data_IF_990922040929
#
_entry.id   IF_990922040929
#
_cell.length_a   1.000
_cell.length_b   1.000
_cell.length_c   1.000
_cell.angle_alpha   90.00
_cell.angle_beta   90.00
_cell.angle_gamma   90.00
#
_symmetry.space_group_name_H-M   'P 1'
#
loop_
_entity.id
_entity.type
_entity.pdbx_description
1 polymer ?
#
# COMPACT_ATOMS: atom_id res chain seq x y z
N UNK A 1 0.18 38.50 3.51
CA UNK A 1 0.64 38.87 2.25
C UNK A 1 -0.32 37.98 1.14
N UNK A 2 -1.39 38.62 0.59
CA UNK A 2 -1.91 38.52 -0.88
C UNK A 2 -1.43 37.76 -1.57
N UNK A 3 -2.71 36.67 -2.29
CA UNK A 3 -2.11 35.88 -3.31
C UNK A 3 -1.70 36.48 -4.64
N UNK A 4 -1.63 37.86 -4.74
CA UNK A 4 -1.70 38.93 -5.73
C UNK A 4 0.32 39.22 -6.42
N UNK A 5 0.59 39.28 -5.26
CA UNK A 5 1.76 39.99 -4.94
C UNK A 5 3.18 38.61 -5.40
N UNK A 6 2.62 37.29 -5.44
CA UNK A 6 3.61 36.67 -5.79
C UNK A 6 3.52 35.90 -7.06
N UNK A 7 2.45 36.39 -7.50
CA UNK A 7 2.03 36.34 -9.13
C UNK A 7 3.09 37.06 -9.66
N UNK A 8 3.18 38.74 -9.38
CA UNK A 8 3.35 39.92 -9.85
C UNK A 8 5.14 39.63 -9.84
N UNK A 9 5.60 39.29 -9.13
CA UNK A 9 7.18 38.93 -8.77
C UNK A 9 7.79 38.25 -9.36
N UNK A 10 6.86 36.77 -9.88
CA UNK A 10 6.99 35.81 -10.36
C UNK A 10 7.77 36.24 -12.12
N UNK A 11 6.46 36.80 -12.34
CA UNK A 11 6.36 37.10 -14.05
C UNK A 11 7.78 38.40 -14.06
N UNK A 12 7.53 39.46 -13.12
CA UNK A 12 8.75 40.13 -13.20
C UNK A 12 9.98 39.60 -13.08
N UNK A 13 10.58 38.46 -12.51
CA UNK A 13 11.33 38.10 -12.15
C UNK A 13 12.16 37.15 -13.01
N UNK A 14 10.84 36.60 -14.08
CA UNK A 14 11.27 35.64 -15.05
C UNK A 14 10.94 35.79 -16.74
N UNK A 15 10.01 37.26 -16.34
CA UNK A 15 9.18 36.98 -17.79
C UNK A 15 8.22 36.14 -18.67
N UNK A 16 7.99 35.22 -17.81
CA UNK A 16 7.26 34.48 -18.23
C UNK A 16 5.90 34.64 -17.89
N UNK A 17 4.98 34.30 -18.88
CA UNK A 17 3.70 34.40 -18.29
C UNK A 17 2.55 33.74 -17.74
N UNK A 18 1.34 34.06 -17.15
CA UNK A 18 0.82 33.72 -16.02
C UNK A 18 0.57 32.27 -15.95
N UNK A 19 0.12 31.61 -17.12
CA UNK A 19 0.17 30.16 -17.47
C UNK A 19 1.17 28.87 -16.84
N UNK A 20 2.69 29.71 -17.21
CA UNK A 20 3.96 29.13 -16.50
C UNK A 20 4.19 29.72 -15.18
N UNK A 21 3.48 30.65 -14.20
CA UNK A 21 3.33 30.87 -12.99
C UNK A 21 2.17 29.37 -12.18
N UNK A 22 1.24 28.98 -13.14
CA UNK A 22 0.12 28.36 -12.38
C UNK A 22 1.02 26.98 -12.94
N UNK A 23 1.38 26.59 -13.57
CA UNK A 23 2.70 25.18 -13.89
C UNK A 23 3.23 25.15 -12.79
N UNK A 24 4.44 26.46 -12.77
CA UNK A 24 5.66 26.62 -11.61
C UNK A 24 4.76 25.94 -10.14
N UNK A 25 3.61 27.25 -9.63
CA UNK A 25 2.81 26.90 -8.92
C UNK A 25 2.31 25.57 -7.94
N UNK A 26 1.71 24.90 -9.29
CA UNK A 26 1.27 23.46 -9.43
C UNK A 26 2.34 22.56 -9.01
N UNK A 27 3.40 22.53 -9.20
CA UNK A 27 4.49 22.10 -9.20
C UNK A 27 4.97 21.91 -7.98
N UNK A 28 5.38 23.50 -7.47
CA UNK A 28 5.93 23.59 -6.41
C UNK A 28 5.06 23.52 -5.19
N UNK A 29 4.05 23.33 -4.99
CA UNK A 29 3.11 23.16 -3.86
C UNK A 29 2.38 21.51 -4.04
N UNK A 30 2.69 21.00 -4.89
CA UNK A 30 2.44 19.16 -5.19
C UNK A 30 3.47 18.90 -4.61
N UNK A 31 4.92 19.47 -4.75
CA UNK A 31 5.72 19.03 -3.95
C UNK A 31 6.18 19.73 -2.22
N UNK A 32 5.47 20.54 -1.98
CA UNK A 32 5.59 21.14 -0.74
C UNK A 32 4.59 20.91 0.31
N UNK A 33 3.71 20.54 0.51
CA UNK A 33 3.04 20.71 1.00
C UNK A 33 2.70 19.25 2.41
N UNK A 34 3.65 18.29 1.38
CA UNK A 34 4.05 16.58 2.10
C UNK A 34 4.79 16.94 2.60
N UNK A 35 6.19 17.13 1.82
CA UNK A 35 7.90 17.28 2.72
C UNK A 35 7.68 17.92 3.47
N UNK A 36 7.07 19.54 3.56
CA UNK A 36 7.40 20.33 4.95
C UNK A 36 7.02 20.04 6.47
N UNK A 37 5.46 19.42 5.80
CA UNK A 37 4.92 18.36 7.40
C UNK A 37 5.64 17.55 7.74
N UNK A 38 5.89 16.75 7.47
CA UNK A 38 6.85 15.10 8.01
C UNK A 38 7.94 16.52 8.19
N UNK A 39 9.11 16.81 7.28
CA UNK A 39 10.27 17.49 8.09
C UNK A 39 9.78 18.59 9.36
N UNK A 40 9.21 19.06 8.76
CA UNK A 40 8.26 19.67 10.33
C UNK A 40 8.21 19.16 11.49
N UNK A 41 7.41 18.14 11.37
CA UNK A 41 7.03 17.12 12.62
C UNK A 41 8.55 16.04 13.13
N UNK A 42 8.76 16.13 12.15
CA UNK A 42 10.62 15.41 12.32
C UNK A 42 11.40 16.36 12.97
N UNK A 43 11.77 17.54 12.56
CA UNK A 43 12.30 18.75 12.88
C UNK A 43 11.82 19.47 14.47
N UNK A 44 10.38 19.41 14.83
CA UNK A 44 9.82 19.72 16.14
C UNK A 44 10.01 18.65 17.15
N UNK A 45 10.57 16.88 16.98
CA UNK A 45 10.43 16.10 17.84
C UNK A 45 11.79 15.61 18.14
N UNK A 46 12.94 16.60 17.34
CA UNK A 46 14.08 16.29 17.45
C UNK A 46 14.68 15.09 17.11
N UNK A 47 13.94 14.08 16.73
CA UNK A 47 13.59 12.89 16.01
C UNK A 47 14.62 12.83 14.57
N UNK A 48 15.44 12.16 14.60
CA UNK A 48 16.27 12.42 13.18
C UNK A 48 16.01 10.74 13.03
N UNK A 49 15.23 10.19 11.76
CA UNK A 49 14.79 8.96 11.60
C UNK A 49 16.34 8.41 10.84
N UNK A 50 17.29 8.98 9.88
CA UNK A 50 18.00 8.56 9.89
C UNK A 50 19.26 7.86 11.00
N UNK A 51 19.49 8.81 11.87
CA UNK A 51 20.31 8.37 13.01
C UNK A 51 19.56 7.08 13.69
N UNK A 52 18.38 6.88 13.59
CA UNK A 52 17.50 6.37 14.59
C UNK A 52 17.20 5.18 13.84
N UNK A 53 17.32 4.79 12.43
CA UNK A 53 17.48 3.49 11.42
C UNK A 53 19.12 3.33 11.46
N UNK A 54 19.48 4.15 11.10
CA UNK A 54 21.55 3.85 11.54
C UNK A 54 21.88 3.05 12.57
N UNK A 55 21.17 3.12 14.26
CA UNK A 55 21.22 2.33 15.35
C UNK A 55 20.57 1.25 15.10
N UNK A 56 19.68 1.17 14.50
CA UNK A 56 18.92 0.13 14.47
C UNK A 56 19.95 -1.34 13.20
N UNK A 57 20.40 -0.71 11.92
CA UNK A 57 21.00 -1.43 11.12
C UNK A 57 22.15 -2.49 11.90
N UNK A 58 22.47 -2.05 12.95
CA UNK A 58 23.61 -3.23 13.48
C UNK A 58 23.16 -4.21 14.10
N UNK A 59 21.88 -4.52 14.25
CA UNK A 59 21.29 -6.17 14.66
C UNK A 59 21.84 -7.49 13.60
N UNK A 60 22.08 -7.98 13.63
CA UNK A 60 22.46 -9.61 13.42
C UNK A 60 21.31 -9.92 12.16
N UNK A 61 21.22 -9.85 11.33
CA UNK A 61 20.36 -11.15 10.62
C UNK A 61 20.87 -12.19 10.10
N UNK A 62 19.60 -13.04 10.31
CA UNK A 62 20.40 -14.78 9.94
C UNK A 62 20.29 -14.53 8.10
N UNK A 63 20.99 -16.03 8.14
CA UNK A 63 21.14 -16.51 6.85
C UNK A 63 19.93 -16.03 5.69
N UNK A 64 19.88 -15.28 4.54
CA UNK A 64 18.57 -14.39 4.10
C UNK A 64 18.21 -15.59 2.98
N UNK A 65 17.18 -15.85 2.80
CA UNK A 65 16.55 -16.85 2.06
C UNK A 65 16.74 -16.99 0.41
N UNK A 66 17.00 -17.58 -0.63
CA UNK A 66 16.99 -17.69 -1.59
C UNK A 66 15.73 -17.33 -2.25
N UNK A 67 14.71 -18.01 -2.09
CA UNK A 67 13.41 -17.90 -2.75
C UNK A 67 12.29 -16.89 -2.14
N UNK A 68 11.96 -15.84 -3.31
CA UNK A 68 10.86 -15.03 -3.03
C UNK A 68 9.95 -15.08 -2.48
N UNK A 69 9.26 -15.82 -2.04
CA UNK A 69 8.19 -16.33 -1.50
C UNK A 69 8.77 -16.46 0.64
N UNK A 70 10.00 -17.36 0.36
CA UNK A 70 10.12 -17.68 2.14
C UNK A 70 11.09 -16.28 2.35
N UNK A 71 11.81 -15.42 1.12
CA UNK A 71 12.24 -14.22 1.44
C UNK A 71 11.03 -12.97 1.83
N UNK A 72 9.68 -12.73 1.98
CA UNK A 72 9.42 -12.04 2.33
C UNK A 72 8.91 -12.66 3.36
N UNK A 73 8.26 -13.79 3.39
CA UNK A 73 8.09 -14.45 5.08
C UNK A 73 8.54 -14.19 6.00
N UNK A 74 10.53 -14.38 5.65
CA UNK A 74 11.34 -13.63 6.37
C UNK A 74 11.52 -12.26 7.04
N UNK A 75 11.48 -11.66 6.25
CA UNK A 75 10.81 -9.89 6.52
C UNK A 75 10.24 -9.96 7.37
N UNK A 76 9.20 -10.64 7.56
CA UNK A 76 8.15 -9.96 8.59
C UNK A 76 8.33 -10.80 9.52
N UNK A 77 8.88 -12.08 9.73
CA UNK A 77 9.15 -12.55 10.90
C UNK A 77 10.20 -12.45 11.84
N UNK A 78 11.17 -12.31 10.70
CA UNK A 78 12.31 -12.90 11.49
C UNK A 78 13.24 -11.84 11.22
N UNK A 79 13.07 -11.06 10.19
CA UNK A 79 14.34 -9.50 9.79
C UNK A 79 13.91 -8.57 11.11
N UNK A 80 14.99 -8.23 11.87
CA UNK A 80 14.81 -7.43 12.96
C UNK A 80 16.05 -6.30 12.26
N UNK A 81 16.42 -5.84 10.70
CA UNK A 81 16.93 -4.78 10.13
C UNK A 81 15.43 -3.99 9.45
N UNK A 82 14.83 -2.58 9.99
CA UNK A 82 14.14 -2.41 9.35
C UNK A 82 14.34 -1.53 7.86
N UNK A 83 15.61 -1.72 7.98
CA UNK A 83 15.87 -1.10 6.17
C UNK A 83 15.85 -1.72 5.19
N UNK A 84 16.16 -3.34 5.83
CA UNK A 84 15.46 -4.59 4.75
C UNK A 84 14.19 -4.29 4.44
N UNK A 85 13.11 -4.86 5.65
CA UNK A 85 11.26 -4.82 5.33
C UNK A 85 11.38 -3.36 4.91
N UNK A 86 11.68 -1.86 4.83
CA UNK A 86 11.55 -1.39 3.85
C UNK A 86 12.05 -1.34 2.57
N UNK A 87 13.15 -1.96 2.16
CA UNK A 87 13.44 -2.34 1.00
C UNK A 87 12.31 -3.30 0.10
N UNK A 88 12.16 -4.01 0.63
CA UNK A 88 11.13 -5.72 0.77
C UNK A 88 9.95 -4.58 -0.10
N UNK A 89 9.10 -4.24 0.90
CA UNK A 89 8.15 -3.19 0.73
C UNK A 89 7.79 -2.56 -0.12
N UNK A 90 9.16 -1.53 -0.41
CA UNK A 90 9.02 -0.72 -2.22
C UNK A 90 9.28 -2.05 -3.45
N UNK A 91 10.22 -2.70 -2.96
CA UNK A 91 10.25 -3.93 -4.07
C UNK A 91 8.90 -5.04 -4.23
N UNK A 92 7.93 -5.06 -3.51
CA UNK A 92 6.82 -5.84 -3.36
C UNK A 92 5.52 -4.83 -4.45
N UNK A 93 5.92 -3.53 -3.89
CA UNK A 93 4.84 -1.85 -4.82
C UNK A 93 5.34 -2.54 -6.55
N UNK A 94 6.43 -2.72 -6.22
CA UNK A 94 7.50 -2.25 -8.04
C UNK A 94 7.09 -3.91 -8.68
N UNK A 95 6.94 -4.80 -7.90
CA UNK A 95 6.59 -5.70 -9.08
C UNK A 95 5.01 -5.84 -8.66
N UNK A 96 4.69 -5.63 -9.99
CA UNK A 96 2.99 -5.37 -10.59
C UNK A 96 2.32 -6.48 -10.38
N UNK A 97 2.70 -7.91 -10.25
CA UNK A 97 2.25 -9.06 -10.23
C UNK A 97 1.79 -9.80 -9.59
N UNK A 98 2.06 -8.90 -8.17
CA UNK A 98 1.51 -9.81 -6.76
C UNK A 98 0.39 -9.65 -6.23
N UNK A 99 -1.33 -8.70 -6.90
CA UNK A 99 -2.08 -8.25 -6.73
C UNK A 99 -3.60 -9.13 -7.05
N UNK A 100 -3.60 -10.23 -7.29
CA UNK A 100 -4.56 -11.29 -7.45
C UNK A 100 -4.52 -12.23 -7.04
N UNK A 101 -4.93 -12.76 -5.71
CA UNK A 101 -5.31 -13.51 -4.99
C UNK A 101 -7.08 -13.99 -5.76
N UNK A 102 -7.22 -15.28 -5.38
CA UNK A 102 -8.76 -14.91 -6.18
C UNK A 102 -9.79 -14.71 -5.16
N UNK A 103 -9.97 -14.36 -3.75
CA UNK A 103 -10.54 -13.48 -3.37
C UNK A 103 -10.91 -12.35 -3.51
N UNK A 104 -9.54 -11.17 -4.42
CA UNK A 104 -9.31 -10.16 -4.77
C UNK A 104 -10.39 -10.22 -5.37
N UNK A 105 -10.31 -11.34 -6.89
CA UNK A 105 -11.12 -11.38 -7.88
C UNK A 105 -12.72 -11.51 -7.86
N UNK A 106 -12.71 -12.17 -6.57
CA UNK A 106 -14.62 -11.66 -6.03
C UNK A 106 -14.53 -11.18 -5.31
N UNK A 107 -14.04 -10.69 -4.71
CA UNK A 107 -14.48 -9.17 -3.75
C UNK A 107 -14.65 -8.03 -5.31
N UNK A 108 -14.29 -8.19 -5.80
CA UNK A 108 -14.54 -7.30 -7.29
C UNK A 108 -15.36 -7.35 -7.72
N UNK A 109 -15.68 -8.42 -8.48
CA UNK A 109 -16.84 -8.65 -9.42
C UNK A 109 -18.02 -9.38 -8.84
N UNK A 110 -17.80 -9.90 -7.57
CA UNK A 110 -19.10 -10.14 -6.95
C UNK A 110 -20.39 -9.57 -7.01
N UNK A 111 -21.11 -9.75 -7.17
CA UNK A 111 -22.72 -8.76 -7.09
C UNK A 111 -24.07 -9.85 -6.08
N UNK A 112 -24.32 -8.98 -6.01
CA UNK A 112 -25.58 -9.35 -4.98
C UNK A 112 -26.40 -10.83 -6.00
N UNK A 113 -26.60 -11.97 -4.73
CA UNK A 113 -27.19 -12.99 -5.53
C UNK A 113 -28.16 -13.58 -4.67
N UNK A 114 -29.21 -14.33 -5.64
CA UNK A 114 -30.71 -14.69 -4.72
C UNK A 114 -30.23 -15.71 -2.98
N UNK A 115 -31.18 -15.67 -2.32
CA UNK A 115 -30.58 -16.66 -1.10
C UNK A 115 -30.99 -18.33 -1.61
N UNK A 116 -31.98 -18.68 -2.73
CA UNK A 116 -31.70 -19.94 -2.62
C UNK A 116 -30.62 -20.39 -3.62
N UNK A 117 -29.93 -19.26 -4.27
CA UNK A 117 -28.19 -19.93 -4.85
C UNK A 117 -27.44 -20.06 -3.51
N UNK A 118 -27.31 -19.42 -2.73
CA UNK A 118 -26.57 -19.34 -1.37
C UNK A 118 -26.84 -20.60 -0.56
N UNK A 119 -27.74 -21.64 -0.66
CA UNK A 119 -28.03 -22.23 -0.02
C UNK A 119 -27.95 -23.73 -0.61
N UNK A 120 -27.77 -23.26 -1.91
CA UNK A 120 -27.81 -24.43 -2.64
C UNK A 120 -25.60 -24.98 -2.90
N UNK A 121 -25.21 -23.75 -2.60
CA UNK A 121 -23.65 -23.68 -2.67
C UNK A 121 -22.81 -23.61 -1.32
N UNK A 122 -23.53 -22.68 -0.39
CA UNK A 122 -23.48 -22.26 1.31
C UNK A 122 -23.93 -22.95 1.97
N UNK A 123 -22.86 -22.48 3.25
CA UNK A 123 -23.59 -23.16 4.83
C UNK A 123 -24.22 -22.25 5.01
N UNK A 124 -25.97 -22.27 5.34
CA UNK A 124 -26.67 -20.87 5.95
C UNK A 124 -26.31 -21.19 7.69
N UNK A 125 -25.39 -22.29 8.20
CA UNK A 125 -25.54 -22.76 9.26
C UNK A 125 -24.32 -21.67 9.85
N UNK A 126 -23.40 -21.66 9.38
CA UNK A 126 -22.01 -20.44 9.25
C UNK A 126 -22.38 -19.32 9.39
N UNK A 127 -23.28 -19.09 9.21
CA UNK A 127 -23.49 -17.22 8.79
C UNK A 127 -24.80 -16.38 9.55
N UNK A 128 -24.16 -15.22 10.14
CA UNK A 128 -25.55 -14.59 11.00
C UNK A 128 -26.53 -14.17 9.93
N UNK A 129 -27.87 -15.20 9.30
CA UNK A 129 -28.29 -15.50 8.43
C UNK A 129 -28.78 -13.52 8.23
N UNK A 130 -29.57 -12.73 9.20
CA UNK A 130 -30.54 -11.34 9.01
C UNK A 130 -29.13 -10.56 8.67
N UNK A 131 -28.05 -10.88 9.09
CA UNK A 131 -27.11 -9.54 8.35
C UNK A 131 -26.50 -9.82 7.22
N UNK A 132 -25.71 -11.43 7.32
CA UNK A 132 -25.35 -12.09 5.63
C UNK A 132 -26.57 -11.72 4.47
N UNK A 133 -27.79 -11.75 4.92
CA UNK A 133 -28.86 -11.96 3.04
C UNK A 133 -29.19 -10.66 3.41
N UNK A 134 -28.91 -9.46 3.87
CA UNK A 134 -28.73 -7.79 3.79
C UNK A 134 -27.88 -6.94 3.30
N UNK A 135 -26.61 -7.76 2.90
CA UNK A 135 -25.15 -7.60 2.57
C UNK A 135 -25.27 -8.48 1.15
N UNK A 136 -25.33 -9.48 0.99
CA UNK A 136 -25.44 -10.56 -0.32
C UNK A 136 -26.04 -11.08 -1.17
N UNK A 137 -27.29 -10.59 -0.26
CA UNK A 137 -28.75 -11.06 -1.04
C UNK A 137 -29.89 -10.25 -1.36
N UNK A 138 -30.37 -10.52 -2.77
CA UNK A 138 -31.36 -9.60 -3.52
C UNK A 138 -31.92 -10.98 -4.31
N UNK A 139 -33.28 -10.68 -4.34
CA UNK A 139 -34.23 -11.35 -5.41
C UNK A 139 -33.93 -11.55 -6.91
N UNK A 140 -33.52 -10.62 -7.25
CA UNK A 140 -33.40 -10.15 -8.69
C UNK A 140 -31.56 -9.82 -9.39
N UNK A 141 -30.77 -10.96 -8.08
CA UNK A 141 -29.42 -10.80 -8.25
C UNK A 141 -29.48 -11.87 -9.13
N UNK A 142 -28.15 -12.20 -9.45
CA UNK A 142 -26.97 -13.00 -9.90
C UNK A 142 -27.01 -14.69 -9.39
N UNK A 143 -27.45 -15.40 -9.63
CA UNK A 143 -26.96 -17.05 -8.93
C UNK A 143 -25.66 -17.05 -8.80
N UNK A 144 -24.71 -17.34 -7.67
CA UNK A 144 -23.56 -17.78 -7.61
C UNK A 144 -22.90 -18.60 -8.67
N UNK A 145 -23.48 -19.77 -9.43
CA UNK A 145 -23.14 -20.48 -10.77
C UNK A 145 -23.08 -19.55 -12.06
N UNK A 146 -23.59 -19.01 -12.22
CA UNK A 146 -24.08 -17.75 -13.13
C UNK A 146 -22.91 -16.93 -13.42
N UNK A 147 -22.19 -16.52 -12.09
CA UNK A 147 -21.53 -15.45 -11.30
C UNK A 147 -19.69 -16.11 -11.43
N UNK A 148 -19.78 -17.77 -11.08
CA UNK A 148 -18.71 -18.06 -11.05
C UNK A 148 -17.78 -18.60 -12.56
N UNK A 149 -18.98 -18.98 -13.25
CA UNK A 149 -18.56 -18.82 -14.82
C UNK A 149 -17.86 -17.11 -15.19
N UNK A 150 -19.27 -16.29 -15.29
CA UNK A 150 -18.44 -14.98 -15.97
C UNK A 150 -17.14 -14.95 -15.40
N UNK A 151 -17.21 -14.46 -13.74
CA UNK A 151 -15.84 -14.43 -13.16
C UNK A 151 -14.62 -15.16 -13.84
N UNK A 152 -14.53 -16.53 -13.84
CA UNK A 152 -13.61 -17.56 -14.60
C UNK A 152 -13.36 -17.33 -15.98
N UNK A 153 -14.51 -16.69 -16.88
CA UNK A 153 -14.11 -16.17 -18.40
C UNK A 153 -13.29 -14.96 -17.99
N UNK A 154 -13.77 -13.72 -17.13
CA UNK A 154 -12.86 -12.79 -17.30
C UNK A 154 -11.71 -12.56 -16.73
N UNK A 155 -11.36 -13.23 -15.72
CA UNK A 155 -10.13 -13.54 -15.05
C UNK A 155 -9.13 -14.13 -15.70
N UNK A 156 -9.76 -15.19 -16.50
CA UNK A 156 -8.91 -16.58 -16.47
C UNK A 156 -8.41 -17.68 -16.08
N UNK A 157 -8.94 -17.88 -14.59
CA UNK A 157 -8.83 -18.57 -13.55
C UNK A 157 -10.03 -19.11 -12.88
N UNK A 158 -10.26 -20.30 -12.85
CA UNK A 158 -11.10 -21.22 -12.62
C UNK A 158 -11.37 -20.79 -11.17
N UNK A 159 -12.67 -20.38 -11.18
CA UNK A 159 -13.58 -19.97 -9.98
C UNK A 159 -14.69 -20.37 -10.03
N UNK A 160 -14.76 -21.56 -8.52
CA UNK A 160 -16.22 -22.20 -8.53
C UNK A 160 -16.68 -21.98 -8.10
N UNK A 161 -18.63 -22.39 -7.73
CA UNK A 161 -19.76 -21.21 -6.99
C UNK A 161 -19.40 -21.28 -5.49
N UNK A 162 -18.18 -22.73 -5.14
CA UNK A 162 -18.26 -23.10 -3.74
C UNK A 162 -17.17 -21.88 -3.27
N UNK A 163 -16.20 -21.52 -4.13
CA UNK A 163 -14.99 -20.37 -3.63
C UNK A 163 -16.11 -19.70 -3.23
N UNK A 164 -16.92 -18.91 -4.30
CA UNK A 164 -17.47 -17.84 -3.55
C UNK A 164 -18.67 -18.01 -2.62
N UNK A 165 -19.23 -18.81 -2.73
CA UNK A 165 -19.86 -19.60 -0.98
C UNK A 165 -19.04 -19.10 0.14
N UNK A 166 -17.62 -19.43 -0.14
CA UNK A 166 -16.86 -19.70 1.19
C UNK A 166 -15.88 -18.29 1.40
N UNK A 167 -16.04 -17.69 0.14
CA UNK A 167 -15.57 -16.29 0.61
C UNK A 167 -16.81 -15.06 1.18
N UNK A 168 -18.10 -15.55 0.78
CA UNK A 168 -19.18 -14.87 1.20
C UNK A 168 -18.91 -14.78 2.77
N UNK A 169 -18.97 -16.46 3.09
CA UNK A 169 -18.75 -16.68 4.68
C UNK A 169 -18.09 -16.01 5.52
N UNK A 170 -16.33 -16.37 4.93
CA UNK A 170 -15.45 -15.37 5.22
C UNK A 170 -15.42 -14.15 5.69
N UNK A 171 -16.49 -13.15 4.82
CA UNK A 171 -16.66 -12.20 4.95
C UNK A 171 -18.08 -11.26 5.08
N UNK A 172 -19.14 -12.00 6.01
CA UNK A 172 -20.20 -11.88 6.35
C UNK A 172 -20.49 -10.53 6.33
N UNK A 173 -19.57 -9.46 6.43
CA UNK A 173 -20.18 -7.55 6.41
C UNK A 173 -20.05 -7.37 4.71
N UNK A 174 -19.74 -8.13 3.97
CA UNK A 174 -19.93 -7.51 2.66
C UNK A 174 -18.50 -7.78 1.89
N UNK A 175 -18.44 -7.98 0.42
CA UNK A 175 -17.45 -7.58 -0.53
C UNK A 175 -16.77 -6.54 -0.29
N UNK A 176 -17.50 -5.88 -0.56
CA UNK A 176 -16.80 -4.42 -0.49
C UNK A 176 -15.74 -4.05 0.93
N UNK A 177 -16.08 -5.01 1.67
CA UNK A 177 -15.22 -5.04 3.56
C UNK A 177 -14.39 -5.14 3.11
N UNK A 178 -13.76 -6.45 1.98
CA UNK A 178 -12.37 -7.00 1.94
C UNK A 178 -11.27 -6.16 1.45
N UNK A 179 -10.28 -6.38 2.13
CA UNK A 179 -9.29 -5.57 1.77
C UNK A 179 -8.19 -6.69 1.82
N UNK A 180 -7.67 -7.01 0.26
CA UNK A 180 -6.36 -7.98 0.42
C UNK A 180 -5.36 -7.29 1.14
N UNK A 181 -5.29 -8.41 2.69
CA UNK A 181 -4.21 -8.33 3.30
C UNK A 181 -2.74 -8.88 2.66
N UNK A 182 -2.38 -7.77 2.04
CA UNK A 182 -1.37 -7.65 0.82
C UNK A 182 0.13 -7.93 1.73
N UNK A 183 1.59 -8.75 1.52
CA UNK A 183 2.58 -8.52 1.71
C UNK A 183 2.83 -7.09 2.11
N UNK A 184 2.67 -5.83 1.36
CA UNK A 184 2.77 -4.54 1.91
C UNK A 184 2.83 -4.52 3.19
N UNK A 185 1.17 -4.63 3.13
CA UNK A 185 0.61 -4.23 4.96
C UNK A 185 1.06 -5.10 5.87
N UNK A 186 1.78 -6.77 6.11
CA UNK A 186 2.50 -7.33 6.90
C UNK A 186 3.67 -6.53 7.06
N UNK A 187 4.49 -6.52 6.01
CA UNK A 187 5.94 -5.28 5.99
C UNK A 187 5.55 -4.06 6.80
N UNK A 188 4.68 -3.19 6.35
CA UNK A 188 4.23 -2.08 6.72
C UNK A 188 4.14 -2.45 8.32
N UNK A 189 3.14 -3.25 8.69
CA UNK A 189 3.01 -3.74 10.23
C UNK A 189 4.34 -4.64 11.20
N UNK A 190 5.12 -4.81 10.39
CA UNK A 190 6.45 -5.08 10.51
C UNK A 190 7.61 -4.28 11.06
N UNK A 191 7.68 -3.52 10.21
CA UNK A 191 8.42 -1.99 9.86
C UNK A 191 7.85 -1.25 10.70
N UNK A 192 6.76 -0.79 11.57
CA UNK A 192 6.08 0.09 12.48
C UNK A 192 6.93 -0.40 13.75
N UNK A 193 6.49 -2.50 13.91
CA UNK A 193 6.84 -2.69 15.25
C UNK A 193 8.28 -2.24 15.42
N UNK A 194 9.28 -2.14 14.81
CA UNK A 194 10.66 -2.11 14.79
C UNK A 194 10.87 -0.78 15.29
N UNK A 195 9.76 0.09 14.63
CA UNK A 195 10.53 1.81 14.40
C UNK A 195 9.26 2.66 14.92
N UNK A 196 8.71 1.87 15.65
CA UNK A 196 7.11 2.92 16.00
C UNK A 196 6.67 3.60 14.91
N UNK A 197 7.07 3.85 13.85
CA UNK A 197 6.26 4.46 12.63
C UNK A 197 5.94 3.90 11.45
N UNK A 198 4.78 4.62 11.21
CA UNK A 198 3.85 4.14 10.48
C UNK A 198 4.20 4.28 8.99
N UNK A 199 4.69 2.97 8.04
CA UNK A 199 4.73 2.65 6.69
C UNK A 199 4.06 3.28 6.14
N UNK A 200 4.27 4.34 4.93
CA UNK A 200 3.11 4.20 3.95
C UNK A 200 4.41 4.68 2.49
N UNK A 201 3.68 4.80 1.30
CA UNK A 201 4.47 3.91 -0.11
C UNK A 201 4.86 5.39 -0.44
N UNK A 202 5.08 7.07 0.38
CA UNK A 202 5.33 7.86 -0.23
C UNK A 202 6.27 7.97 0.93
N UNK A 203 6.05 7.79 2.10
CA UNK A 203 7.05 8.07 3.72
C UNK A 203 8.37 7.23 3.08
N UNK A 204 7.91 5.58 2.43
CA UNK A 204 9.06 4.61 1.76
C UNK A 204 10.34 5.62 0.90
N UNK A 205 9.47 5.99 0.13
CA UNK A 205 10.45 6.34 -1.15
C UNK A 205 11.18 7.47 -0.78
N UNK A 206 10.90 8.49 0.40
CA UNK A 206 11.21 9.47 0.84
C UNK A 206 12.43 9.05 1.46
N UNK A 207 12.68 8.34 2.41
CA UNK A 207 13.37 7.74 3.51
C UNK A 207 14.51 7.23 2.50
N UNK A 208 13.96 6.36 1.73
CA UNK A 208 15.55 6.13 0.75
C UNK A 208 15.83 6.96 -0.38
N UNK A 209 15.19 8.13 -0.90
CA UNK A 209 15.65 8.93 -1.20
C UNK A 209 16.85 9.72 -0.18
N UNK A 210 16.54 10.46 0.80
CA UNK A 210 17.33 10.92 1.81
C UNK A 210 18.76 10.03 2.44
N UNK A 211 18.36 9.09 2.68
CA UNK A 211 19.87 8.14 2.42
C UNK A 211 20.47 8.01 1.23
N UNK A 212 19.95 7.68 0.36
CA UNK A 212 20.95 8.24 -0.75
C UNK A 212 21.31 9.32 -1.25
N UNK A 213 21.10 10.67 -0.81
CA UNK A 213 21.18 11.41 -1.04
C UNK A 213 22.23 11.72 -0.18
N UNK A 214 22.51 11.15 1.57
CA UNK A 214 23.33 11.36 2.69
C UNK A 214 24.27 10.83 2.51
N UNK A 215 24.40 9.36 1.07
CA UNK A 215 25.77 8.27 1.32
C UNK A 215 26.63 8.95 0.04
N UNK A 216 25.62 9.60 -0.73
CA UNK A 216 26.18 10.82 -1.94
C UNK A 216 27.16 12.27 -1.19
N UNK A 217 26.21 12.42 -0.25
CA UNK A 217 27.26 13.52 0.57
C UNK A 217 28.38 13.19 1.17
N UNK A 218 28.33 12.05 2.00
CA UNK A 218 29.48 11.27 2.76
C UNK A 218 30.42 10.64 1.66
N UNK A 219 29.97 10.59 0.90
CA UNK A 219 31.33 10.11 -0.33
C UNK A 219 32.20 11.98 -0.91
N UNK A 220 31.04 12.71 -1.04
CA UNK A 220 31.61 13.88 -1.63
C UNK A 220 32.77 14.54 -0.31
N UNK A 221 32.43 14.89 0.72
CA UNK A 221 33.20 14.99 1.36
C UNK A 221 34.27 14.06 1.96
N UNK A 222 34.41 13.13 1.74
CA UNK A 222 35.88 12.31 1.58
C UNK A 222 36.84 12.38 -0.02
N UNK A 223 36.35 12.94 -0.75
CA UNK A 223 37.10 13.19 -1.94
C UNK A 223 37.54 14.90 -1.90
N UNK A 224 37.72 15.92 -0.65
CA UNK A 224 38.28 16.74 -1.04
C UNK A 224 40.08 16.17 -0.94
N UNK A 225 40.81 16.41 -1.74
CA UNK A 225 41.92 15.94 -1.62
C UNK A 225 42.91 17.18 -0.18
N UNK A 226 43.52 16.31 0.67
CA UNK A 226 44.96 17.54 1.41
C UNK A 226 45.93 18.15 0.35
#
# INVERSE_FOLDING_TARGET
>A
MAKGDKKKAFMERTGLGEDAYYAHSRKVCGKRHFNMRVSQLLAVSGFNPIAFLEAQITAFDPDEPENEKDHLLWLVQDCENPMKVLKGYLDYYHNEDHLQELDAHIAELLRSFPEVSFRRFGDINQVDQKKFFKRYCDEKGMPIDVQAMEMSEITGKEITPQDIADFAIAHPKGAHTYKVVTWADRLAERYFFLTGNKLNYDFAKQLVRMMQDKENLDLSDNTAPF
#
